data_IF_036747992198
#
_entry.id   IF_036747992198
#
_cell.length_a   1.000
_cell.length_b   1.000
_cell.length_c   1.000
_cell.angle_alpha   90.00
_cell.angle_beta   90.00
_cell.angle_gamma   90.00
#
_symmetry.space_group_name_H-M   'P 1'
#
loop_
_entity.id
_entity.type
_entity.pdbx_description
1 polymer ?
#
# COMPACT_ATOMS: atom_id res chain seq x y z
N UNK A 1 -14.29 4.34 -24.22
CA UNK A 1 -13.81 5.56 -24.67
C UNK A 1 -11.90 5.38 -24.83
N UNK A 2 -11.98 4.69 -26.20
CA UNK A 2 -10.07 4.85 -25.96
C UNK A 2 -9.35 6.02 -26.47
N UNK A 3 -8.88 6.74 -25.96
CA UNK A 3 -8.53 8.16 -26.74
C UNK A 3 -6.83 7.46 -27.25
N UNK A 4 -6.45 6.64 -27.14
CA UNK A 4 -5.05 6.16 -27.46
C UNK A 4 -5.00 5.65 -28.35
N UNK A 5 -6.23 4.51 -28.62
CA UNK A 5 -6.50 3.60 -30.15
C UNK A 5 -5.69 2.14 -29.00
N UNK A 6 -5.88 0.94 -29.87
CA UNK A 6 -5.62 -0.22 -30.06
C UNK A 6 -4.20 -0.83 -30.45
N UNK A 7 -3.69 -0.40 -31.27
CA UNK A 7 -2.36 -0.96 -31.03
C UNK A 7 -1.11 0.34 -32.30
N UNK A 8 -1.77 1.48 -31.56
CA UNK A 8 -0.30 2.37 -32.51
C UNK A 8 -0.62 3.47 -30.98
N UNK A 9 -0.37 3.07 -29.82
CA UNK A 9 -0.44 3.77 -28.55
C UNK A 9 0.87 4.55 -28.62
N UNK A 10 1.20 5.95 -29.09
CA UNK A 10 2.34 7.05 -29.37
C UNK A 10 2.14 7.81 -28.24
N UNK A 11 3.24 8.01 -27.56
CA UNK A 11 3.42 9.47 -26.58
C UNK A 11 2.55 10.55 -27.38
N UNK A 12 2.27 11.27 -26.05
CA UNK A 12 1.69 12.77 -26.03
C UNK A 12 2.16 13.42 -26.76
N UNK A 13 3.90 13.59 -26.86
CA UNK A 13 5.07 14.31 -27.16
C UNK A 13 5.08 13.74 -29.25
N UNK A 14 4.59 13.03 -29.55
CA UNK A 14 4.61 12.67 -31.04
C UNK A 14 3.54 13.44 -31.29
N UNK A 15 3.59 14.04 -32.49
CA UNK A 15 2.41 14.82 -33.49
C UNK A 15 1.09 13.35 -33.79
N UNK A 16 1.77 12.51 -34.15
CA UNK A 16 1.02 11.26 -34.90
C UNK A 16 0.09 10.73 -33.87
N UNK A 17 0.55 10.80 -32.49
CA UNK A 17 -0.46 10.34 -31.14
C UNK A 17 -2.13 10.81 -31.57
N UNK A 18 -3.12 10.23 -31.23
CA UNK A 18 -3.88 10.65 -30.75
C UNK A 18 -4.39 11.85 -29.72
N UNK A 19 -3.42 11.47 -28.79
CA UNK A 19 -3.61 12.50 -27.52
C UNK A 19 -2.09 13.24 -28.08
N UNK A 20 -1.76 13.86 -28.90
CA UNK A 20 -0.77 15.07 -29.33
C UNK A 20 -1.57 16.27 -29.01
N UNK A 21 -0.77 17.26 -28.64
CA UNK A 21 -1.47 18.64 -28.06
C UNK A 21 -2.28 19.14 -29.58
N UNK A 22 -1.85 19.09 -30.93
CA UNK A 22 -2.93 18.88 -31.90
C UNK A 22 -3.84 18.44 -32.04
N UNK A 23 -4.16 17.27 -32.33
CA UNK A 23 -4.95 16.46 -32.42
C UNK A 23 -5.64 15.99 -30.72
N UNK A 24 -5.75 16.41 -29.92
CA UNK A 24 -6.53 16.57 -28.58
C UNK A 24 -7.92 16.80 -29.54
N UNK A 25 -8.04 18.14 -29.27
CA UNK A 25 -9.55 18.17 -29.60
C UNK A 25 -10.26 17.15 -30.86
N UNK A 26 -9.74 17.20 -31.86
CA UNK A 26 -10.54 16.19 -32.33
C UNK A 26 -10.55 14.75 -32.00
N UNK A 27 -9.47 14.58 -31.18
CA UNK A 27 -10.29 13.10 -30.69
C UNK A 27 -10.81 12.91 -29.42
N UNK A 28 -11.09 14.42 -28.38
CA UNK A 28 -12.44 14.33 -27.65
C UNK A 28 -13.68 14.63 -28.33
N UNK A 29 -13.75 15.16 -30.16
CA UNK A 29 -14.75 15.21 -30.29
C UNK A 29 -15.69 14.02 -30.87
N UNK A 30 -14.80 13.30 -30.87
CA UNK A 30 -15.19 11.46 -31.14
C UNK A 30 -16.71 11.65 -30.49
N UNK A 31 -16.21 11.61 -29.64
CA UNK A 31 -17.27 11.52 -28.53
C UNK A 31 -17.98 12.61 -27.55
N UNK A 32 -17.61 13.62 -27.87
CA UNK A 32 -17.41 14.65 -26.99
C UNK A 32 -18.32 16.03 -28.34
N UNK A 33 -18.79 16.34 -29.25
CA UNK A 33 -18.98 17.09 -30.12
C UNK A 33 -18.81 18.73 -30.13
N UNK A 34 -19.36 18.95 -28.70
CA UNK A 34 -19.00 20.36 -28.42
C UNK A 34 -17.64 20.55 -27.64
N UNK A 35 -16.73 19.46 -27.55
CA UNK A 35 -15.37 20.24 -26.90
C UNK A 35 -14.16 20.99 -28.04
N UNK A 36 -13.77 21.71 -26.96
CA UNK A 36 -12.93 23.13 -27.54
C UNK A 36 -12.24 22.77 -26.42
N UNK A 37 -10.91 24.00 -27.26
CA UNK A 37 -9.37 24.46 -26.50
C UNK A 37 -9.37 23.93 -25.14
N UNK A 38 -10.53 24.18 -24.60
CA UNK A 38 -11.05 24.67 -22.87
C UNK A 38 -10.93 23.35 -22.45
N UNK A 39 -11.78 22.52 -22.70
CA UNK A 39 -12.10 21.61 -22.79
C UNK A 39 -10.74 20.36 -22.62
N UNK A 40 -9.70 20.38 -23.50
CA UNK A 40 -9.04 19.40 -23.62
C UNK A 40 -7.55 19.78 -23.03
N UNK A 41 -7.76 21.39 -21.93
CA UNK A 41 -6.39 21.63 -21.20
C UNK A 41 -6.89 20.81 -19.35
N UNK A 42 -8.28 20.13 -19.41
CA UNK A 42 -7.60 19.02 -18.27
C UNK A 42 -7.15 17.92 -17.92
N UNK A 43 -5.73 17.79 -17.15
CA UNK A 43 -5.08 16.80 -17.17
C UNK A 43 -5.55 15.48 -16.51
N UNK A 44 -6.70 14.54 -17.03
CA UNK A 44 -7.04 13.73 -16.02
C UNK A 44 -6.03 13.04 -15.68
N UNK A 45 -4.82 12.45 -15.86
CA UNK A 45 -3.29 12.27 -15.78
C UNK A 45 -2.60 13.15 -15.27
N UNK A 46 -2.99 13.73 -13.86
CA UNK A 46 -1.88 14.76 -13.02
C UNK A 46 -0.78 13.79 -12.87
N UNK A 47 0.59 14.74 -13.14
CA UNK A 47 1.57 13.59 -12.76
C UNK A 47 2.34 14.38 -11.19
N UNK A 48 2.18 13.28 -10.48
CA UNK A 48 2.75 13.80 -9.12
C UNK A 48 4.70 13.72 -9.05
N UNK A 49 4.88 13.24 -10.20
CA UNK A 49 6.86 13.49 -10.04
C UNK A 49 7.15 14.71 -10.96
N UNK A 50 6.29 15.63 -11.50
CA UNK A 50 6.89 16.60 -11.96
C UNK A 50 6.41 17.44 -10.88
N UNK A 51 7.04 18.01 -10.20
CA UNK A 51 6.94 19.04 -9.12
C UNK A 51 7.10 20.85 -9.71
N UNK A 52 7.63 20.80 -11.01
CA UNK A 52 7.71 22.13 -11.60
C UNK A 52 6.60 22.20 -12.10
N UNK A 53 5.43 21.42 -12.79
CA UNK A 53 4.00 21.76 -13.10
C UNK A 53 3.52 21.59 -12.07
N UNK A 54 3.27 20.61 -11.29
CA UNK A 54 2.07 20.57 -10.15
C UNK A 54 2.86 19.95 -8.88
N UNK A 55 3.52 21.46 -8.16
CA UNK A 55 4.17 21.58 -6.86
C UNK A 55 3.73 20.94 -5.73
N UNK A 56 1.97 21.41 -5.91
CA UNK A 56 1.08 20.97 -4.57
C UNK A 56 1.03 19.47 -4.70
N UNK A 57 0.82 18.98 -5.68
CA UNK A 57 0.56 17.17 -6.03
C UNK A 57 1.96 16.71 -5.80
N UNK A 58 3.27 16.87 -6.04
CA UNK A 58 4.30 16.21 -5.49
C UNK A 58 4.57 16.17 -3.85
N UNK A 59 3.90 17.25 -3.03
CA UNK A 59 3.95 16.88 -1.67
C UNK A 59 3.18 16.20 -1.45
N UNK A 60 1.69 16.38 -1.80
CA UNK A 60 0.59 15.64 -1.37
C UNK A 60 1.16 13.89 -1.54
N UNK A 61 1.86 13.68 -2.96
CA UNK A 61 1.92 12.16 -3.08
C UNK A 61 3.42 11.72 -1.97
N UNK A 62 4.28 12.74 -2.40
CA UNK A 62 4.96 12.21 -0.74
C UNK A 62 4.62 12.12 0.51
N UNK A 63 3.81 12.70 1.22
CA UNK A 63 3.42 12.81 2.33
C UNK A 63 2.41 11.51 2.37
N UNK A 64 1.82 11.46 1.65
CA UNK A 64 0.74 9.89 1.75
C UNK A 64 2.25 8.76 1.42
N UNK A 65 3.25 8.76 0.97
CA UNK A 65 3.85 7.59 0.59
C UNK A 65 4.46 7.59 2.18
N UNK A 66 4.72 8.54 2.45
CA UNK A 66 5.87 8.82 3.51
C UNK A 66 4.69 8.27 4.67
N UNK A 67 3.60 8.29 4.96
CA UNK A 67 2.44 7.51 6.07
C UNK A 67 2.38 6.35 5.76
N UNK A 68 2.17 5.78 4.67
CA UNK A 68 1.92 4.49 4.49
C UNK A 68 3.56 3.63 4.89
N UNK A 69 4.43 4.06 4.51
CA UNK A 69 5.68 3.74 4.88
C UNK A 69 5.53 3.49 6.43
N UNK A 70 5.81 4.61 7.11
CA UNK A 70 6.15 4.50 8.00
C UNK A 70 5.09 3.56 9.17
N UNK A 71 3.50 3.71 8.65
CA UNK A 71 2.26 3.06 9.41
C UNK A 71 2.72 1.13 8.99
N UNK A 72 3.34 1.07 7.91
CA UNK A 72 3.82 -0.37 7.62
C UNK A 72 4.69 -0.75 8.73
N UNK A 73 6.09 0.51 8.17
CA UNK A 73 7.02 -0.15 9.38
C UNK A 73 6.70 0.05 10.76
N UNK A 74 6.26 0.77 11.13
CA UNK A 74 6.07 0.75 12.55
C UNK A 74 4.91 -0.99 12.98
N UNK A 75 4.00 -1.06 12.19
CA UNK A 75 3.60 -2.04 12.83
C UNK A 75 3.94 -3.50 12.36
N UNK A 76 5.12 -3.57 11.10
CA UNK A 76 5.24 -4.38 10.86
C UNK A 76 6.72 -5.00 11.98
N UNK A 77 7.11 -3.63 12.48
CA UNK A 77 8.44 -3.60 13.45
C UNK A 77 7.66 -4.36 14.74
N UNK A 78 6.78 -3.99 15.04
CA UNK A 78 5.86 -4.34 16.27
C UNK A 78 5.45 -5.61 16.66
N UNK A 79 4.91 -6.02 15.34
CA UNK A 79 4.55 -7.51 15.04
C UNK A 79 6.04 -8.20 14.68
N UNK A 80 7.07 -7.84 14.33
CA UNK A 80 8.39 -8.58 13.76
C UNK A 80 9.02 -8.73 15.66
N UNK A 81 8.87 -7.76 16.73
CA UNK A 81 9.38 -7.73 17.51
C UNK A 81 8.85 -8.99 18.72
N UNK A 82 7.41 -8.86 18.38
CA UNK A 82 6.44 -9.81 18.94
C UNK A 82 7.07 -11.00 18.90
N UNK A 83 7.09 -11.27 17.57
CA UNK A 83 7.02 -12.47 17.07
C UNK A 83 8.28 -13.51 17.35
N UNK A 84 9.38 -12.25 16.99
CA UNK A 84 10.91 -13.16 17.67
C UNK A 84 11.04 -13.22 18.78
N UNK A 85 10.36 -12.65 19.94
CA UNK A 85 10.15 -12.40 21.39
C UNK A 85 9.87 -14.37 21.58
N UNK A 86 8.36 -14.07 20.71
CA UNK A 86 7.46 -15.76 21.21
C UNK A 86 8.33 -16.64 20.65
N UNK A 87 8.67 -16.86 19.32
CA UNK A 87 9.69 -17.75 18.64
C UNK A 87 11.27 -17.91 19.37
N UNK A 88 11.81 -16.92 20.12
CA UNK A 88 12.82 -17.24 20.76
C UNK A 88 12.70 -17.80 22.14
N UNK A 89 11.20 -18.15 22.62
CA UNK A 89 10.64 -18.46 23.80
C UNK A 89 10.50 -19.86 23.38
N UNK A 90 10.10 -20.12 22.62
CA UNK A 90 9.63 -21.47 21.73
C UNK A 90 11.06 -22.31 21.59
N UNK A 91 11.73 -21.36 21.04
CA UNK A 91 13.16 -22.42 20.48
C UNK A 91 14.33 -22.05 21.68
N UNK A 92 14.13 -21.25 23.05
CA UNK A 92 14.78 -21.45 24.22
C UNK A 92 14.44 -22.53 25.15
N UNK A 93 13.03 -22.83 24.87
CA UNK A 93 12.55 -23.88 25.77
C UNK A 93 12.67 -24.99 24.67
N UNK A 94 12.45 -25.06 23.28
CA UNK A 94 13.35 -26.02 22.90
C UNK A 94 14.83 -26.83 23.07
N UNK A 95 15.60 -26.01 23.36
CA UNK A 95 17.39 -25.74 23.56
C UNK A 95 17.17 -26.34 24.95
N UNK A 96 16.51 -26.41 26.01
CA UNK A 96 16.18 -26.89 27.72
C UNK A 96 15.51 -28.23 27.17
N UNK A 97 16.08 -29.02 26.50
CA UNK A 97 14.37 -30.33 26.61
C UNK A 97 14.73 -30.85 28.19
N UNK A 98 15.66 -30.34 29.38
CA UNK A 98 16.13 -30.82 30.23
C UNK A 98 15.62 -31.12 31.83
N UNK A 99 14.36 -30.12 31.72
CA UNK A 99 13.72 -30.94 33.27
C UNK A 99 12.35 -31.09 33.07
N UNK A 100 11.70 -31.90 33.29
CA UNK A 100 10.62 -32.14 33.66
C UNK A 100 9.87 -31.76 35.10
N UNK A 101 9.28 -31.24 34.96
CA UNK A 101 8.00 -30.72 35.59
C UNK A 101 7.31 -31.77 36.02
N UNK A 102 7.41 -32.91 36.70
CA UNK A 102 6.26 -33.80 36.85
C UNK A 102 6.04 -33.53 38.37
N UNK A 103 4.75 -33.72 38.90
CA UNK A 103 4.19 -33.54 40.00
C UNK A 103 3.12 -32.25 39.99
N UNK A 104 2.05 -32.89 39.65
CA UNK A 104 1.18 -34.03 40.28
C UNK A 104 -0.04 -32.90 40.84
N UNK A 105 -1.59 -32.85 40.32
CA UNK A 105 -2.67 -32.40 41.11
C UNK A 105 -3.12 -34.32 41.72
N UNK A 106 -3.84 -33.70 42.41
CA UNK A 106 -5.28 -33.61 43.24
C UNK A 106 -5.47 -32.83 44.43
N UNK A 107 -6.52 -31.70 44.53
CA UNK A 107 -6.65 -31.42 46.01
C UNK A 107 -8.40 -31.51 45.97
N UNK A 108 -8.53 -32.89 45.91
CA UNK A 108 -9.80 -34.12 46.68
C UNK A 108 -9.03 -34.88 47.97
N UNK A 109 -9.82 -33.97 49.05
CA UNK A 109 -10.15 -35.39 49.72
C UNK A 109 -9.89 -34.74 51.63
N UNK A 110 -11.13 -34.90 52.47
CA UNK A 110 -11.30 -34.23 53.58
C UNK A 110 -11.10 -35.49 54.56
N UNK A 111 -10.83 -34.93 56.17
CA UNK A 111 -10.65 -35.95 56.84
C UNK A 111 -10.11 -35.30 58.39
N UNK A 112 -10.99 -35.13 59.03
CA UNK A 112 -11.05 -35.53 60.49
C UNK A 112 -9.65 -34.95 61.94
N UNK A 113 -10.45 -34.42 62.88
CA UNK A 113 -9.76 -34.40 64.35
C UNK A 113 -10.26 -33.44 64.75
N UNK A 114 -11.46 -33.49 65.74
CA UNK A 114 -11.15 -34.03 66.97
C UNK A 114 -10.61 -33.39 68.30
N UNK A 115 -11.39 -32.91 68.67
CA UNK A 115 -11.57 -32.21 69.97
C UNK A 115 -12.51 -31.82 70.58
#
# INVERSE_FOLDING_TARGET
SDCHGFHRILPASDAKSSVSRANLVSTCQKCHPKANANFVRFSPHADPNDKARNPGLYYIAGFMNILVFGVFLFFGLHTALWLFRSTLEVWRRRKSPGEPEGGQDPDEGGGKNGT
#
